data_IF_843346900766
#
_entry.id   IF_843346900766
#
_cell.length_a   1.000
_cell.length_b   1.000
_cell.length_c   1.000
_cell.angle_alpha   90.00
_cell.angle_beta   90.00
_cell.angle_gamma   90.00
#
_symmetry.space_group_name_H-M   'P 1'
#
loop_
_entity.id
_entity.type
_entity.pdbx_description
1 polymer ?
#
# COMPACT_ATOMS: atom_id res chain seq x y z
N UNK A 1 -18.58 -51.12 -92.51
CA UNK A 1 -17.26 -50.54 -92.06
C UNK A 1 -17.54 -49.13 -90.69
N UNK A 2 -17.69 -49.77 -89.46
CA UNK A 2 -17.93 -48.83 -88.47
C UNK A 2 -17.00 -49.95 -87.05
N UNK A 3 -16.01 -48.34 -86.71
CA UNK A 3 -14.93 -48.88 -85.78
C UNK A 3 -15.60 -48.94 -84.33
N UNK A 4 -16.06 -49.76 -83.06
CA UNK A 4 -16.24 -49.78 -82.37
C UNK A 4 -15.37 -48.55 -81.27
N UNK A 5 -15.61 -48.21 -80.75
CA UNK A 5 -14.78 -47.31 -79.51
C UNK A 5 -15.19 -47.80 -78.09
N UNK A 6 -14.44 -48.58 -77.14
CA UNK A 6 -14.96 -48.64 -75.97
C UNK A 6 -14.06 -47.50 -74.99
N UNK A 7 -15.45 -46.91 -74.07
CA UNK A 7 -14.49 -46.13 -73.38
C UNK A 7 -14.12 -47.30 -71.65
N UNK A 8 -13.17 -47.00 -71.26
CA UNK A 8 -12.09 -47.33 -70.32
C UNK A 8 -12.76 -46.77 -68.66
N UNK A 9 -13.22 -47.51 -67.80
CA UNK A 9 -13.35 -46.31 -66.74
C UNK A 9 -12.42 -46.21 -66.02
N UNK A 10 -12.11 -45.35 -65.48
CA UNK A 10 -11.03 -45.57 -64.46
C UNK A 10 -11.53 -44.86 -63.17
N UNK A 11 -11.24 -46.07 -61.95
CA UNK A 11 -11.86 -45.53 -60.90
C UNK A 11 -10.65 -45.26 -60.05
N UNK A 12 -11.42 -44.02 -59.44
CA UNK A 12 -9.97 -43.45 -58.50
C UNK A 12 -10.37 -44.00 -57.30
N UNK A 13 -9.71 -44.01 -56.37
CA UNK A 13 -9.98 -45.10 -54.99
C UNK A 13 -9.47 -43.57 -54.13
N UNK A 14 -10.30 -42.86 -53.44
CA UNK A 14 -9.83 -41.90 -52.45
C UNK A 14 -9.53 -42.66 -51.39
N UNK A 15 -8.43 -42.50 -50.79
CA UNK A 15 -7.92 -43.42 -49.34
C UNK A 15 -8.11 -41.94 -48.82
N UNK A 16 -9.04 -41.66 -47.76
CA UNK A 16 -9.23 -40.99 -46.53
C UNK A 16 -7.86 -41.63 -45.39
N UNK A 17 -7.10 -40.40 -45.59
CA UNK A 17 -5.74 -40.67 -44.27
C UNK A 17 -6.44 -40.02 -42.94
N UNK A 18 -6.89 -40.82 -41.99
CA UNK A 18 -7.09 -40.18 -40.72
C UNK A 18 -5.45 -39.81 -40.10
N UNK A 19 -5.39 -38.51 -40.49
CA UNK A 19 -4.20 -37.68 -39.63
C UNK A 19 -4.68 -37.34 -38.00
N UNK A 20 -4.03 -37.90 -37.20
CA UNK A 20 -3.98 -37.87 -35.81
C UNK A 20 -3.63 -36.17 -35.65
N UNK A 21 -4.33 -35.44 -36.02
CA UNK A 21 -3.86 -34.12 -35.47
C UNK A 21 -4.27 -34.04 -33.75
N UNK A 22 -2.90 -34.14 -33.13
CA UNK A 22 -2.48 -34.00 -31.93
C UNK A 22 -2.16 -32.71 -31.63
N UNK A 23 -3.73 -32.70 -30.70
CA UNK A 23 -4.30 -31.33 -30.36
C UNK A 23 -2.71 -30.39 -29.25
N UNK A 24 -2.08 -29.79 -30.03
CA UNK A 24 -1.10 -28.88 -28.90
C UNK A 24 -2.06 -28.02 -27.92
N UNK A 25 -1.77 -28.13 -27.06
CA UNK A 25 -2.58 -27.50 -25.63
C UNK A 25 -2.19 -25.95 -26.33
N UNK A 26 -3.64 -25.40 -26.24
CA UNK A 26 -3.52 -23.84 -26.67
C UNK A 26 -3.40 -23.81 -25.22
N UNK A 27 -2.40 -22.59 -24.99
CA UNK A 27 -1.88 -21.82 -24.24
C UNK A 27 -2.86 -21.08 -24.24
N UNK A 28 -3.28 -21.05 -22.45
CA UNK A 28 -4.17 -19.92 -22.53
C UNK A 28 -4.05 -18.47 -22.74
N UNK A 29 -5.07 -17.97 -23.69
CA UNK A 29 -4.63 -16.58 -23.93
C UNK A 29 -4.72 -15.78 -22.68
N UNK A 30 -3.81 -15.47 -22.53
CA UNK A 30 -4.14 -14.98 -20.46
C UNK A 30 -2.98 -15.03 -19.74
N UNK A 31 -1.63 -14.40 -19.49
CA UNK A 31 -0.91 -13.82 -18.42
C UNK A 31 -1.42 -14.48 -17.23
N UNK A 32 -0.96 -14.22 -15.83
CA UNK A 32 -0.96 -14.05 -14.50
C UNK A 32 -1.18 -12.70 -14.22
N UNK A 33 -1.95 -12.15 -13.37
CA UNK A 33 -2.29 -10.90 -13.05
C UNK A 33 -2.75 -10.97 -11.51
N UNK A 34 -2.11 -9.87 -10.87
CA UNK A 34 -2.82 -9.77 -9.71
C UNK A 34 -2.59 -8.36 -9.47
N UNK A 35 -3.24 -7.84 -8.47
CA UNK A 35 -3.37 -5.95 -7.77
C UNK A 35 -2.64 -6.05 -6.91
N UNK A 36 -2.05 -4.91 -6.45
CA UNK A 36 -1.66 -4.39 -5.33
C UNK A 36 -2.17 -3.05 -4.57
N UNK A 37 -2.76 -3.19 -3.45
CA UNK A 37 -3.28 -1.61 -3.39
C UNK A 37 -2.01 -1.29 -1.72
N UNK A 38 -1.69 -0.33 -1.78
CA UNK A 38 -0.55 0.30 -0.94
C UNK A 38 -1.78 1.48 -0.08
N UNK A 39 -1.03 1.91 0.51
CA UNK A 39 -1.81 3.03 1.45
C UNK A 39 -0.46 3.76 1.98
N UNK A 40 -0.49 4.88 2.65
CA UNK A 40 0.05 5.77 3.42
C UNK A 40 0.25 5.45 5.11
N UNK A 41 0.65 6.56 5.40
CA UNK A 41 1.37 5.95 6.83
C UNK A 41 0.13 5.84 7.72
N UNK A 42 0.93 4.90 8.52
CA UNK A 42 -0.25 4.93 9.99
C UNK A 42 0.47 5.16 11.32
N UNK A 43 -0.02 6.36 11.48
CA UNK A 43 0.48 7.42 12.29
C UNK A 43 -0.45 7.53 14.00
N UNK A 44 -0.78 6.57 14.70
CA UNK A 44 -1.50 6.97 15.44
C UNK A 44 -1.69 7.45 16.49
N UNK A 45 -2.16 9.34 16.54
CA UNK A 45 -1.78 10.05 17.35
C UNK A 45 -2.97 10.14 18.87
N UNK A 46 -3.20 10.59 20.15
CA UNK A 46 -3.71 10.12 20.79
C UNK A 46 -5.11 10.05 20.50
N UNK A 47 -5.26 11.58 19.95
CA UNK A 47 -7.35 11.76 19.26
C UNK A 47 -7.55 10.66 18.75
N UNK A 48 -6.84 10.00 18.32
CA UNK A 48 -6.99 8.56 17.31
C UNK A 48 -7.52 7.46 18.30
N UNK A 49 -6.75 7.39 19.48
CA UNK A 49 -7.01 6.44 20.28
C UNK A 49 -8.34 6.56 21.08
N UNK A 50 -8.50 8.48 21.57
CA UNK A 50 -9.90 8.25 21.97
C UNK A 50 -10.91 8.45 21.68
N UNK A 51 -10.96 8.67 20.38
CA UNK A 51 -12.20 8.27 19.21
C UNK A 51 -12.40 6.51 19.49
N UNK A 52 -11.11 5.92 18.98
CA UNK A 52 -11.46 4.82 19.33
C UNK A 52 -12.18 3.91 20.69
N UNK A 53 -11.96 4.65 21.96
CA UNK A 53 -12.20 4.55 22.95
C UNK A 53 -13.85 4.99 22.79
N UNK A 54 -14.53 5.93 22.02
CA UNK A 54 -15.66 6.15 22.31
C UNK A 54 -16.11 5.19 21.62
N UNK A 55 -15.81 4.55 20.38
CA UNK A 55 -15.78 3.77 19.08
C UNK A 55 -16.84 2.45 19.94
N UNK A 56 -15.29 2.12 20.86
CA UNK A 56 -15.85 0.31 21.66
C UNK A 56 -16.77 1.22 22.67
N UNK A 57 -17.16 2.06 23.53
CA UNK A 57 -18.37 2.25 24.15
C UNK A 57 -19.32 2.40 23.49
N UNK A 58 -19.61 2.71 22.39
CA UNK A 58 -20.62 2.98 21.51
C UNK A 58 -21.33 1.68 20.87
N UNK A 59 -20.15 1.25 20.32
CA UNK A 59 -20.46 -0.46 19.75
C UNK A 59 -20.36 -1.53 20.69
N UNK A 60 -19.89 -1.73 21.61
CA UNK A 60 -19.63 -2.39 22.75
C UNK A 60 -18.66 -3.71 22.52
N UNK A 61 -18.08 -3.40 21.63
CA UNK A 61 -16.84 -4.13 20.39
C UNK A 61 -15.30 -3.68 20.92
N UNK A 62 -14.17 -4.43 20.30
CA UNK A 62 -12.92 -3.74 20.68
C UNK A 62 -12.49 -4.43 21.84
N UNK A 63 -11.01 -4.41 21.96
CA UNK A 63 -10.40 -5.16 22.83
C UNK A 63 -10.05 -4.13 24.24
N UNK A 64 -9.91 -3.97 24.57
CA UNK A 64 -9.23 -3.26 26.07
C UNK A 64 -9.51 -2.14 25.98
N UNK A 65 -11.14 -1.76 25.64
CA UNK A 65 -11.85 -0.32 25.43
C UNK A 65 -11.58 0.33 24.27
N UNK A 66 -10.78 -0.40 23.30
CA UNK A 66 -10.46 0.14 21.99
C UNK A 66 -10.86 -0.76 20.78
N UNK A 67 -11.80 0.26 19.91
CA UNK A 67 -11.90 -0.23 18.74
C UNK A 67 -11.93 0.51 17.14
N UNK A 68 -10.98 0.27 16.26
CA UNK A 68 -10.26 1.02 15.72
C UNK A 68 -10.78 0.70 14.21
N UNK A 69 -12.04 0.30 14.20
CA UNK A 69 -12.71 -0.72 13.07
C UNK A 69 -13.33 0.37 12.21
N UNK A 70 -14.42 1.18 13.42
CA UNK A 70 -15.18 2.25 12.60
C UNK A 70 -14.71 3.58 12.19
N UNK A 71 -13.38 3.79 12.83
CA UNK A 71 -12.52 4.63 12.12
C UNK A 71 -11.67 4.00 11.12
N UNK A 72 -11.59 3.24 10.12
CA UNK A 72 -11.02 2.41 8.93
C UNK A 72 -12.21 1.99 8.23
N UNK A 73 -13.23 2.07 8.36
CA UNK A 73 -14.14 1.78 7.66
C UNK A 73 -14.74 1.77 6.45
N UNK A 74 -14.02 3.34 6.38
CA UNK A 74 -14.24 3.43 5.17
C UNK A 74 -13.69 3.83 3.58
N UNK A 75 -12.10 2.66 3.82
CA UNK A 75 -11.29 2.46 3.04
C UNK A 75 -11.68 0.91 2.68
N UNK A 76 -12.17 -0.19 3.54
CA UNK A 76 -12.45 -1.19 3.53
C UNK A 76 -12.81 -2.11 1.90
N UNK A 77 -13.62 -0.88 1.67
CA UNK A 77 -14.26 -1.52 -0.09
C UNK A 77 -13.07 -0.99 -0.82
N UNK A 78 -12.12 -0.72 -0.76
CA UNK A 78 -10.93 -0.65 -1.57
C UNK A 78 -9.93 -1.79 -1.41
N UNK A 79 -9.51 -1.54 -0.17
CA UNK A 79 -8.43 -2.33 0.14
C UNK A 79 -8.53 -3.81 0.44
N UNK A 80 -9.97 -4.45 0.57
CA UNK A 80 -10.52 -5.79 0.50
C UNK A 80 -10.42 -6.44 -0.33
N UNK A 81 -10.51 -5.43 -1.65
CA UNK A 81 -10.04 -5.77 -3.47
C UNK A 81 -8.91 -6.28 -4.10
N UNK A 82 -8.14 -6.22 -3.24
CA UNK A 82 -6.71 -6.48 -3.42
C UNK A 82 -6.16 -7.58 -3.19
N UNK A 83 -5.36 -7.98 -4.74
CA UNK A 83 -4.99 -9.54 -4.07
C UNK A 83 -3.98 -9.28 -3.44
N UNK A 84 -3.27 -8.49 -3.03
CA UNK A 84 -1.97 -7.82 -1.83
C UNK A 84 -2.55 -6.65 -1.51
N UNK A 85 -2.72 -6.69 -0.23
CA UNK A 85 -2.89 -4.82 0.50
C UNK A 85 -2.27 -4.81 1.44
N UNK A 86 -1.22 -3.47 0.95
CA UNK A 86 0.32 -3.11 1.88
C UNK A 86 0.09 -2.16 2.85
N UNK A 87 -0.01 -1.97 4.40
CA UNK A 87 0.21 -0.66 4.93
C UNK A 87 1.38 -0.46 5.20
N UNK A 88 1.59 0.89 6.10
CA UNK A 88 3.08 1.33 6.75
C UNK A 88 2.50 1.40 7.83
N UNK A 89 3.07 0.46 8.70
CA UNK A 89 3.15 0.58 10.28
C UNK A 89 3.92 1.34 10.75
N UNK A 90 4.10 2.77 10.82
CA UNK A 90 4.72 3.64 11.48
C UNK A 90 5.60 3.71 12.81
N UNK A 91 4.60 3.19 13.61
CA UNK A 91 5.19 3.24 15.07
C UNK A 91 5.41 1.95 15.95
N UNK A 92 5.96 1.97 16.87
CA UNK A 92 5.74 0.40 17.77
C UNK A 92 4.33 0.23 18.29
N UNK A 93 3.95 -0.59 18.51
CA UNK A 93 2.77 -0.62 19.49
C UNK A 93 3.57 -0.87 20.89
N UNK A 94 2.55 -0.70 21.82
CA UNK A 94 2.27 -1.10 23.52
C UNK A 94 1.42 -1.98 23.51
N UNK A 95 1.52 -2.28 25.25
CA UNK A 95 0.61 -3.36 25.80
C UNK A 95 -0.81 -3.24 25.45
N UNK A 96 -1.95 -4.08 25.11
CA UNK A 96 -3.41 -3.89 25.40
C UNK A 96 -4.00 -3.12 25.84
N UNK A 97 -3.49 -2.85 27.20
CA UNK A 97 -3.83 -1.44 28.06
C UNK A 97 -3.28 -0.29 28.19
N UNK A 98 -1.81 -0.11 27.51
CA UNK A 98 -1.30 1.16 27.93
C UNK A 98 0.17 0.58 28.35
N UNK A 99 0.37 2.12 29.34
CA UNK A 99 0.54 3.28 28.63
C UNK A 99 0.55 3.60 26.69
N UNK A 100 -0.48 4.62 26.20
CA UNK A 100 0.05 4.61 25.24
C UNK A 100 0.39 6.19 25.27
N UNK A 101 1.45 6.57 24.34
CA UNK A 101 2.34 7.78 23.90
C UNK A 101 1.76 7.84 22.46
N UNK A 102 2.10 9.79 22.21
CA UNK A 102 2.27 10.43 20.92
C UNK A 102 3.16 10.97 20.48
N UNK A 103 3.62 11.60 19.83
CA UNK A 103 4.60 12.37 19.72
C UNK A 103 5.54 13.35 21.05
N UNK A 104 6.77 13.01 21.02
CA UNK A 104 7.70 12.58 19.94
C UNK A 104 7.91 11.29 19.64
N UNK A 105 7.47 10.60 21.02
CA UNK A 105 8.27 8.92 20.69
C UNK A 105 7.05 8.55 20.61
N UNK A 106 6.50 7.41 19.73
CA UNK A 106 4.95 6.72 19.63
C UNK A 106 5.43 5.56 20.33
N UNK A 107 4.07 4.61 20.83
CA UNK A 107 3.79 4.00 21.89
C UNK A 107 2.07 3.43 21.71
N UNK A 108 1.56 2.83 20.80
CA UNK A 108 0.71 2.86 19.87
C UNK A 108 -0.40 1.60 20.57
N UNK A 109 -1.57 1.75 20.59
CA UNK A 109 -2.37 0.81 20.79
C UNK A 109 -2.76 -0.54 19.62
N UNK A 110 -1.95 -2.10 19.83
CA UNK A 110 -2.00 -3.17 19.30
C UNK A 110 -3.47 -3.07 18.67
N UNK A 111 -4.15 -2.83 19.31
CA UNK A 111 -5.76 -3.13 18.69
C UNK A 111 -5.59 -2.17 17.28
N UNK A 112 -5.35 -1.48 16.65
CA UNK A 112 -4.95 -0.67 15.43
C UNK A 112 -4.30 -2.18 14.57
N UNK A 113 -3.42 -3.28 15.06
CA UNK A 113 -2.79 -3.82 13.55
C UNK A 113 -4.24 -4.79 13.64
N UNK A 114 -5.25 -5.39 14.88
CA UNK A 114 -6.37 -6.32 14.18
C UNK A 114 -7.25 -5.22 13.57
N UNK A 115 -7.34 -4.47 13.46
CA UNK A 115 -8.73 -3.40 12.44
C UNK A 115 -7.77 -3.22 10.96
N UNK A 116 -6.86 -2.95 11.00
CA UNK A 116 -5.69 -3.67 9.77
C UNK A 116 -5.90 -4.50 9.53
N UNK A 117 -5.95 -5.55 10.04
CA UNK A 117 -6.22 -7.23 9.29
C UNK A 117 -7.73 -7.34 8.70
N UNK A 118 -8.59 -6.31 9.55
CA UNK A 118 -10.47 -6.72 9.39
C UNK A 118 -10.35 -5.60 8.26
N UNK A 119 -9.75 -4.55 7.94
CA UNK A 119 -9.69 -3.72 6.48
C UNK A 119 -9.42 -4.50 5.13
N UNK A 120 -8.48 -5.72 5.52
CA UNK A 120 -7.88 -6.74 4.38
C UNK A 120 -6.59 -6.06 4.24
N UNK A 121 -5.88 -5.57 4.86
CA UNK A 121 -4.47 -5.80 4.38
C UNK A 121 -3.80 -7.09 5.29
N UNK A 122 -2.55 -7.39 3.81
CA UNK A 122 -2.05 -9.02 4.22
C UNK A 122 -0.55 -8.48 4.88
N UNK A 123 0.11 -7.55 5.13
CA UNK A 123 1.38 -7.16 5.43
C UNK A 123 1.57 -5.64 5.75
N UNK A 124 2.58 -5.25 6.44
CA UNK A 124 2.95 -3.93 6.28
C UNK A 124 4.37 -3.78 6.28
N UNK A 125 4.68 -2.59 6.08
CA UNK A 125 6.37 -2.02 6.14
C UNK A 125 6.25 -1.40 7.33
N UNK A 126 7.81 -2.15 8.55
CA UNK A 126 7.93 -1.38 9.60
C UNK A 126 9.00 -0.83 9.65
N UNK A 127 10.05 -0.23 8.53
CA UNK A 127 11.03 0.28 8.94
C UNK A 127 10.49 1.46 8.54
N UNK A 128 11.12 2.78 9.48
CA UNK A 128 10.62 3.99 10.13
C UNK A 128 11.44 4.60 11.14
N UNK A 129 11.32 6.07 10.84
CA UNK A 129 12.34 6.82 11.80
C UNK A 129 11.78 6.36 13.06
N UNK A 130 10.43 5.85 13.50
CA UNK A 130 10.09 5.30 14.96
C UNK A 130 10.10 4.17 15.12
N UNK A 131 10.88 3.36 14.56
CA UNK A 131 10.85 1.89 14.55
C UNK A 131 11.46 1.38 15.79
N UNK A 132 12.23 2.50 16.42
CA UNK A 132 13.05 2.41 17.97
C UNK A 132 12.67 2.77 18.58
N UNK A 133 11.60 4.09 18.83
CA UNK A 133 10.92 4.69 19.85
C UNK A 133 11.00 3.79 21.21
N UNK A 134 10.86 2.83 21.58
CA UNK A 134 10.81 2.13 22.61
C UNK A 134 11.68 0.93 22.62
N UNK A 135 12.76 1.14 21.69
CA UNK A 135 14.03 0.31 21.05
C UNK A 135 13.41 -1.40 21.27
N UNK A 136 14.41 -2.21 20.74
CA UNK A 136 13.87 -3.74 20.47
C UNK A 136 13.11 -4.25 21.30
N UNK A 137 12.55 -4.07 22.37
CA UNK A 137 11.20 -4.98 23.20
C UNK A 137 10.15 -4.41 22.48
N UNK A 138 10.20 -2.85 22.05
CA UNK A 138 8.62 -2.52 21.62
C UNK A 138 8.77 -3.43 19.64
N UNK A 139 9.99 -2.97 19.21
CA UNK A 139 9.89 -3.86 18.48
C UNK A 139 9.31 -5.18 17.95
N UNK A 140 10.28 -6.18 19.06
CA UNK A 140 9.23 -7.58 19.23
C UNK A 140 8.54 -7.88 19.47
N UNK A 141 7.41 -6.83 20.38
CA UNK A 141 5.75 -7.42 20.86
C UNK A 141 5.16 -6.56 19.09
N UNK A 142 5.68 -5.66 18.50
CA UNK A 142 4.47 -5.29 17.64
C UNK A 142 5.05 -6.03 16.23
N UNK A 143 6.58 -6.86 16.06
CA UNK A 143 6.45 -8.00 15.08
C UNK A 143 5.60 -9.43 15.75
N UNK A 144 5.30 -9.61 17.13
CA UNK A 144 4.63 -10.65 17.69
C UNK A 144 3.06 -10.24 17.42
N UNK A 145 2.77 -9.08 17.61
CA UNK A 145 1.69 -8.44 17.68
C UNK A 145 1.15 -8.80 16.30
N UNK A 146 1.58 -8.63 15.20
CA UNK A 146 1.42 -8.68 13.68
C UNK A 146 1.46 -10.02 13.48
N UNK A 147 2.11 -10.84 13.88
CA UNK A 147 1.98 -12.22 13.60
C UNK A 147 1.04 -12.95 13.88
N UNK A 148 0.60 -12.71 15.19
CA UNK A 148 -0.46 -13.31 16.17
C UNK A 148 -2.22 -13.00 15.21
N UNK A 149 -2.16 -11.73 15.04
CA UNK A 149 -3.19 -11.21 13.80
C UNK A 149 -2.88 -11.62 12.44
N UNK A 150 -1.92 -12.20 11.86
CA UNK A 150 -1.96 -12.47 10.38
C UNK A 150 -1.52 -11.62 9.47
N UNK A 151 -1.19 -10.33 10.29
CA UNK A 151 -0.53 -9.83 9.21
C UNK A 151 1.07 -10.28 9.15
N UNK A 152 1.81 -10.37 7.71
CA UNK A 152 3.10 -9.94 7.24
C UNK A 152 3.71 -8.51 7.74
N UNK A 153 4.98 -8.53 7.74
CA UNK A 153 5.68 -7.74 8.18
C UNK A 153 7.22 -7.70 7.56
N UNK A 154 7.23 -6.70 6.87
CA UNK A 154 8.68 -6.50 6.26
C UNK A 154 9.68 -4.99 6.85
N UNK A 155 10.90 -4.93 7.04
CA UNK A 155 11.57 -3.96 7.47
C UNK A 155 12.29 -3.63 8.95
N UNK A 156 11.91 -4.59 9.92
CA UNK A 156 12.61 -4.66 11.15
C UNK A 156 12.08 -6.27 11.37
N UNK A 157 13.31 -6.95 12.40
CA UNK A 157 13.36 -8.09 12.76
C UNK A 157 13.46 -8.45 14.41
N UNK A 158 12.95 -9.30 14.95
CA UNK A 158 13.14 -9.83 16.39
C UNK A 158 15.04 -9.99 16.76
N UNK A 159 15.14 -11.19 15.89
CA UNK A 159 16.62 -11.44 15.91
C UNK A 159 17.04 -10.87 14.37
N UNK A 160 19.08 -11.47 14.68
CA UNK A 160 19.34 -11.76 13.53
C UNK A 160 19.11 -12.78 12.40
N UNK A 161 19.18 -13.82 12.58
CA UNK A 161 18.41 -14.60 11.84
C UNK A 161 17.52 -13.97 10.91
N UNK A 162 15.95 -13.43 11.94
CA UNK A 162 14.82 -13.26 11.09
C UNK A 162 15.40 -12.17 10.25
N UNK A 163 16.25 -10.97 10.05
CA UNK A 163 17.03 -10.00 9.66
C UNK A 163 17.22 -10.56 8.62
N UNK A 164 18.01 -11.95 8.13
CA UNK A 164 18.11 -12.23 7.38
C UNK A 164 16.60 -12.85 6.22
N UNK A 165 15.63 -12.78 6.38
CA UNK A 165 14.57 -13.52 6.20
C UNK A 165 14.00 -12.18 5.12
N UNK A 166 13.46 -13.02 3.74
CA UNK A 166 13.10 -12.19 3.02
C UNK A 166 10.99 -12.44 3.24
N UNK A 167 10.07 -11.41 3.22
CA UNK A 167 9.11 -11.76 3.31
C UNK A 167 8.42 -12.29 1.82
N UNK A 168 7.87 -13.19 1.43
CA UNK A 168 7.52 -13.62 0.14
C UNK A 168 6.27 -14.19 0.30
N UNK A 169 5.22 -14.09 -0.09
CA UNK A 169 4.00 -14.26 -0.17
C UNK A 169 3.22 -14.48 -1.77
N UNK A 170 2.49 -16.18 -2.29
CA UNK A 170 2.16 -16.33 -2.71
C UNK A 170 0.91 -15.44 -3.48
N UNK A 171 0.42 -14.97 -4.23
CA UNK A 171 -0.67 -14.15 -4.62
C UNK A 171 -1.08 -14.35 -5.60
N UNK A 172 -1.96 -15.07 -6.35
CA UNK A 172 -2.48 -15.68 -7.13
C UNK A 172 -1.48 -16.54 -7.89
N UNK A 173 -0.71 -17.12 -7.42
CA UNK A 173 0.38 -18.53 -7.95
C UNK A 173 1.61 -17.45 -8.59
N UNK A 174 1.39 -16.03 -8.10
CA UNK A 174 2.83 -15.26 -8.47
C UNK A 174 3.64 -14.83 -7.01
N UNK A 175 4.94 -15.36 -6.80
CA UNK A 175 5.94 -14.53 -5.53
C UNK A 175 6.05 -13.50 -5.79
N UNK A 176 5.37 -13.01 -4.71
CA UNK A 176 5.99 -11.65 -4.53
C UNK A 176 6.82 -11.20 -3.20
N UNK A 177 8.02 -10.65 -3.56
CA UNK A 177 8.46 -10.42 -1.93
C UNK A 177 8.24 -9.14 -1.63
N UNK A 178 8.61 -9.25 -0.34
CA UNK A 178 8.01 -7.30 -0.17
C UNK A 178 9.08 -6.86 0.67
N UNK A 179 10.17 -5.75 0.12
CA UNK A 179 11.23 -5.31 0.76
C UNK A 179 10.74 -4.08 1.97
N UNK A 180 11.53 -3.49 2.66
CA UNK A 180 10.86 -2.36 3.37
C UNK A 180 12.28 -1.74 4.11
N UNK A 181 12.86 -0.75 3.96
CA UNK A 181 13.61 0.29 4.58
C UNK A 181 13.49 1.93 4.92
N UNK A 182 14.24 1.97 5.82
CA UNK A 182 13.74 3.61 6.11
C UNK A 182 15.24 4.30 6.46
N UNK A 183 15.59 5.73 6.01
CA UNK A 183 16.64 6.58 6.71
C UNK A 183 16.79 6.14 7.84
N UNK A 184 17.47 6.66 8.61
CA UNK A 184 18.35 6.38 10.00
C UNK A 184 17.53 7.31 10.65
N UNK A 185 16.68 6.87 11.42
CA UNK A 185 16.28 8.25 12.62
C UNK A 185 17.26 9.08 13.44
N UNK A 186 16.99 10.04 13.86
CA UNK A 186 17.59 11.09 14.52
C UNK A 186 17.31 10.93 16.02
N UNK A 187 16.28 10.87 16.45
CA UNK A 187 15.40 10.69 17.74
C UNK A 187 16.03 9.64 18.24
N UNK A 188 15.96 8.32 17.91
CA UNK A 188 15.97 7.21 18.69
C UNK A 188 17.29 6.17 17.32
N UNK A 189 18.41 6.75 17.17
CA UNK A 189 19.43 5.48 16.32
C UNK A 189 19.51 4.41 17.03
N UNK A 190 19.16 3.27 16.06
CA UNK A 190 19.75 2.02 16.33
C UNK A 190 20.91 1.68 17.15
N UNK A 191 20.95 0.93 18.47
CA UNK A 191 22.08 0.73 18.87
C UNK A 191 22.92 -0.37 17.66
N UNK A 192 24.46 -0.29 18.09
CA UNK A 192 25.41 -0.88 16.68
C UNK A 192 25.02 -2.07 16.81
N UNK A 193 24.85 -2.56 18.39
CA UNK A 193 24.50 -4.56 18.02
C UNK A 193 23.37 -5.25 17.73
N UNK A 194 22.52 -4.36 17.75
CA UNK A 194 20.99 -4.13 16.92
C UNK A 194 20.74 -3.35 15.64
N UNK A 195 22.13 -3.12 15.13
CA UNK A 195 21.48 -3.09 13.66
C UNK A 195 20.97 -4.00 12.73
N UNK A 196 21.35 -5.18 12.78
CA UNK A 196 20.18 -6.16 12.36
C UNK A 196 18.70 -5.81 12.64
N UNK A 197 18.26 -4.77 13.71
CA UNK A 197 16.94 -5.14 14.02
C UNK A 197 16.40 -4.14 13.51
N UNK A 198 16.79 -3.53 11.98
CA UNK A 198 16.00 -1.92 11.32
C UNK A 198 16.77 -2.39 10.06
N UNK A 199 16.34 -2.11 8.64
CA UNK A 199 16.47 -2.21 7.70
C UNK A 199 16.87 -0.58 7.23
N UNK A 200 18.06 0.30 7.52
CA UNK A 200 18.97 1.19 7.12
C UNK A 200 18.59 1.17 5.21
N UNK A 201 17.80 2.36 4.70
CA UNK A 201 18.26 2.62 3.01
C UNK A 201 19.24 2.65 2.65
N UNK A 202 19.84 2.04 2.01
CA UNK A 202 21.55 1.83 1.17
C UNK A 202 21.18 1.27 -0.50
N UNK A 203 21.49 1.93 -1.72
CA UNK A 203 21.06 0.94 -2.47
C UNK A 203 21.48 -0.46 -2.62
N UNK A 204 23.29 -0.52 -2.13
CA UNK A 204 23.65 -1.63 -2.07
C UNK A 204 23.05 -2.65 -1.04
N UNK A 205 21.94 -2.66 -0.13
CA UNK A 205 21.94 -3.29 0.47
C UNK A 205 20.38 -3.73 0.20
N UNK A 206 19.61 -2.64 -0.81
CA UNK A 206 18.58 -3.14 -1.20
C UNK A 206 18.84 -4.18 -2.77
N UNK A 207 20.20 -3.96 -3.17
CA UNK A 207 20.23 -4.38 -4.58
C UNK A 207 20.54 -6.27 -3.85
N UNK A 208 21.57 -6.45 -2.95
CA UNK A 208 21.65 -7.38 -2.30
C UNK A 208 20.74 -7.96 -1.76
N UNK A 209 19.48 -7.50 -1.36
CA UNK A 209 18.57 -8.06 -1.10
C UNK A 209 17.38 -8.73 -1.56
N UNK A 210 16.96 -7.40 -2.94
CA UNK A 210 16.33 -7.69 -4.46
C UNK A 210 16.73 -9.46 -4.79
N UNK A 211 18.22 -9.16 -4.78
CA UNK A 211 18.63 -10.68 -5.36
C UNK A 211 18.79 -11.98 -4.50
N UNK A 212 18.48 -11.80 -3.21
CA UNK A 212 18.12 -12.55 -2.44
C UNK A 212 16.74 -12.73 -2.80
N UNK A 213 15.96 -12.17 -2.82
CA UNK A 213 14.48 -12.28 -3.11
C UNK A 213 14.55 -13.36 -4.38
N UNK A 214 14.96 -13.03 -5.29
CA UNK A 214 14.97 -13.83 -6.70
C UNK A 214 15.48 -15.00 -6.63
N UNK A 215 17.03 -14.51 -5.89
CA UNK A 215 17.42 -16.41 -5.78
C UNK A 215 16.62 -17.12 -4.91
N UNK A 216 15.58 -16.85 -3.41
CA UNK A 216 14.50 -17.86 -3.17
C UNK A 216 13.23 -17.31 -4.01
N UNK A 217 13.02 -17.74 -5.40
CA UNK A 217 12.04 -17.73 -5.95
C UNK A 217 10.71 -16.36 -6.32
N UNK A 218 11.29 -15.37 -5.91
CA UNK A 218 10.42 -13.97 -6.19
C UNK A 218 10.34 -13.63 -7.61
N UNK A 219 9.22 -13.91 -7.74
CA UNK A 219 8.65 -13.36 -9.47
C UNK A 219 8.32 -11.59 -9.83
N UNK A 220 8.63 -11.08 -8.37
CA UNK A 220 8.47 -9.44 -8.10
C UNK A 220 8.92 -9.36 -6.80
N UNK A 221 9.30 -8.25 -6.89
CA UNK A 221 9.79 -7.45 -5.87
C UNK A 221 9.08 -5.84 -5.48
N UNK A 222 8.33 -6.05 -4.30
CA UNK A 222 7.77 -4.01 -3.64
C UNK A 222 8.81 -4.11 -2.97
N UNK A 223 8.73 -2.78 -3.30
CA UNK A 223 10.05 -1.95 -2.32
C UNK A 223 9.39 -0.63 -1.63
N UNK A 224 9.01 -0.75 -0.13
CA UNK A 224 8.25 0.56 0.63
C UNK A 224 9.95 1.03 1.16
N UNK A 225 9.99 2.47 0.98
CA UNK A 225 10.91 3.46 1.37
C UNK A 225 10.83 4.32 2.41
N UNK A 226 10.94 4.53 3.66
CA UNK A 226 10.46 5.52 4.63
C UNK A 226 11.77 6.44 4.34
N UNK A 227 11.66 8.07 3.80
CA UNK A 227 12.60 8.59 2.90
C UNK A 227 11.86 10.36 2.94
N UNK A 228 12.43 11.21 2.37
CA UNK A 228 12.07 12.45 2.03
C UNK A 228 12.01 13.53 2.87
N UNK A 229 11.35 14.35 3.10
CA UNK A 229 11.32 15.65 3.96
C UNK A 229 9.90 15.48 4.69
N UNK A 230 9.74 15.73 5.63
CA UNK A 230 8.18 15.86 6.40
C UNK A 230 7.48 17.20 5.30
N UNK A 231 5.90 17.19 5.38
CA UNK A 231 5.67 18.13 4.98
C UNK A 231 5.85 19.20 3.55
N UNK A 232 6.44 18.29 2.48
CA UNK A 232 6.85 18.78 1.28
C UNK A 232 6.09 17.66 0.14
N UNK A 233 5.42 18.54 -0.50
CA UNK A 233 4.97 17.63 -1.48
C UNK A 233 5.64 17.40 -2.91
N UNK A 234 6.74 18.02 -2.54
CA UNK A 234 7.84 17.35 -3.82
C UNK A 234 8.77 16.34 -3.20
N UNK A 235 9.35 15.67 -3.80
CA UNK A 235 10.70 14.66 -3.47
C UNK A 235 11.37 15.70 -3.77
N UNK A 236 12.75 15.58 -2.68
CA UNK A 236 13.96 15.84 -2.43
C UNK A 236 14.87 15.57 -3.48
N UNK A 237 15.93 15.82 -3.05
CA UNK A 237 16.81 15.62 -4.47
C UNK A 237 17.63 14.11 -3.84
N UNK A 238 17.44 14.12 -2.48
CA UNK A 238 18.25 12.52 -2.28
C UNK A 238 16.46 11.89 -2.61
N UNK A 239 15.48 12.00 -2.54
CA UNK A 239 14.82 10.64 -2.74
C UNK A 239 15.04 10.63 -4.63
N UNK A 240 15.10 11.42 -5.37
CA UNK A 240 15.47 11.78 -6.58
C UNK A 240 16.60 11.07 -7.33
N UNK A 241 17.45 11.05 -6.48
CA UNK A 241 18.89 10.39 -6.87
C UNK A 241 18.61 9.03 -6.45
N UNK A 242 18.20 8.67 -4.85
CA UNK A 242 17.62 6.76 -4.98
C UNK A 242 17.03 6.40 -5.80
N UNK A 243 16.03 7.03 -6.37
CA UNK A 243 14.89 6.36 -7.05
C UNK A 243 15.71 6.42 -8.40
N UNK A 244 16.40 7.08 -8.63
CA UNK A 244 17.15 6.68 -10.39
C UNK A 244 18.20 5.56 -10.36
N UNK A 245 18.99 5.45 -9.02
CA UNK A 245 19.85 4.30 -8.80
C UNK A 245 19.18 2.97 -8.24
N UNK A 246 18.24 3.01 -8.06
CA UNK A 246 17.40 1.67 -7.76
C UNK A 246 17.09 1.23 -9.16
N UNK A 247 16.05 2.52 -9.75
CA UNK A 247 15.41 1.94 -10.65
C UNK A 247 16.44 1.58 -12.35
N UNK A 248 17.61 2.07 -12.13
CA UNK A 248 18.85 1.40 -13.47
C UNK A 248 19.19 0.27 -12.57
N UNK A 249 19.60 -0.23 -11.16
CA UNK A 249 20.50 -0.67 -10.60
C UNK A 249 19.81 -2.02 -9.72
N UNK A 250 18.50 -2.21 -9.77
CA UNK A 250 17.74 -3.42 -9.45
C UNK A 250 16.80 -3.61 -10.43
N UNK A 251 16.51 -4.97 -10.04
CA UNK A 251 15.43 -5.37 -10.66
C UNK A 251 13.68 -5.45 -9.59
N UNK A 252 13.64 -3.97 -8.97
CA UNK A 252 12.93 -3.60 -8.24
C UNK A 252 11.50 -3.50 -9.00
N UNK A 253 10.20 -3.91 -8.93
CA UNK A 253 9.25 -3.58 -9.71
C UNK A 253 8.31 -2.31 -9.46
N UNK A 254 8.52 -1.96 -8.17
CA UNK A 254 7.49 -0.94 -7.60
C UNK A 254 7.82 -0.33 -6.56
N UNK A 255 8.07 0.75 -6.10
CA UNK A 255 8.53 1.66 -5.29
C UNK A 255 7.17 2.32 -4.35
N UNK A 256 7.24 2.47 -3.07
CA UNK A 256 6.42 2.79 -2.31
C UNK A 256 6.50 3.24 -1.39
N UNK A 257 6.52 4.92 -1.08
CA UNK A 257 7.23 5.96 -0.46
C UNK A 257 6.57 6.47 0.60
N UNK A 258 7.13 6.55 2.34
CA UNK A 258 6.17 6.98 3.24
C UNK A 258 7.05 8.39 3.73
N UNK A 259 7.01 8.31 5.18
CA UNK A 259 7.61 9.73 5.77
C UNK A 259 7.53 10.90 5.95
N UNK A 260 6.78 11.55 4.57
CA UNK A 260 6.22 12.97 4.10
C UNK A 260 5.10 13.46 4.65
N UNK A 261 4.44 12.45 5.06
CA UNK A 261 3.22 12.84 5.84
C UNK A 261 2.30 13.61 4.83
N UNK A 262 2.44 13.89 3.46
CA UNK A 262 1.91 14.22 2.63
C UNK A 262 2.17 13.68 1.33
N UNK A 263 1.06 13.83 0.00
CA UNK A 263 1.34 13.53 -1.34
C UNK A 263 2.15 13.56 -2.16
N UNK A 264 3.08 12.99 -2.47
CA UNK A 264 3.86 13.12 -3.45
C UNK A 264 3.89 12.14 -4.52
N UNK A 265 4.05 12.84 -5.82
CA UNK A 265 3.88 11.98 -7.07
C UNK A 265 3.81 10.96 -7.23
N UNK A 266 3.14 9.96 -8.30
CA UNK A 266 3.34 8.25 -8.52
C UNK A 266 3.92 9.13 -10.21
N UNK A 267 4.88 8.49 -10.49
CA UNK A 267 5.27 8.10 -11.67
C UNK A 267 5.93 7.30 -12.00
N UNK A 268 6.03 7.22 -13.59
CA UNK A 268 7.33 5.80 -14.17
C UNK A 268 8.65 6.33 -14.31
N UNK A 269 9.61 5.50 -13.60
CA UNK A 269 10.65 5.75 -13.88
C UNK A 269 11.56 4.67 -14.41
N UNK A 270 12.68 4.60 -15.36
CA UNK A 270 13.41 3.63 -15.98
C UNK A 270 12.35 2.29 -15.92
N UNK A 271 11.15 2.70 -16.36
CA UNK A 271 10.20 1.54 -16.73
C UNK A 271 9.31 1.67 -15.19
N UNK A 272 9.92 1.69 -14.47
CA UNK A 272 9.49 1.20 -12.84
C UNK A 272 8.42 2.00 -12.30
N UNK A 273 7.01 1.72 -11.43
CA UNK A 273 6.59 2.47 -11.15
C UNK A 273 6.96 3.48 -9.86
N UNK A 274 6.91 4.40 -8.82
CA UNK A 274 7.72 4.76 -8.06
C UNK A 274 6.51 6.14 -7.36
N UNK A 275 6.07 5.68 -6.16
CA UNK A 275 4.62 6.46 -5.46
C UNK A 275 5.73 6.80 -4.52
N UNK A 276 6.29 8.56 -4.74
CA UNK A 276 7.23 9.46 -3.70
C UNK A 276 6.96 9.16 -1.97
N UNK A 277 5.49 9.66 -2.09
CA UNK A 277 4.33 9.36 -0.89
C UNK A 277 3.30 8.95 -1.23
N UNK A 278 2.62 8.57 -0.03
CA UNK A 278 1.28 8.19 -0.22
C UNK A 278 0.31 9.22 0.50
N UNK A 279 1.17 9.80 1.39
CA UNK A 279 1.02 10.94 2.61
C UNK A 279 0.43 10.04 3.82
N UNK A 280 -0.77 10.37 4.78
CA UNK A 280 -0.98 9.62 5.69
C UNK A 280 -2.48 8.96 5.22
N UNK A 281 -2.21 7.48 5.77
CA UNK A 281 -3.26 6.49 6.01
C UNK A 281 -4.39 7.00 7.02
N UNK A 282 -4.29 7.29 8.07
CA UNK A 282 -4.66 7.37 9.27
C UNK A 282 -3.31 8.53 10.13
N UNK A 283 -3.40 9.72 10.48
CA UNK A 283 -3.05 10.12 10.85
C UNK A 283 -4.19 11.27 11.68
N UNK A 284 -3.27 12.19 12.86
CA UNK A 284 -3.84 13.18 13.34
C UNK A 284 -2.96 14.44 13.85
N UNK A 285 -2.47 15.14 13.04
CA UNK A 285 -1.39 16.04 13.80
C UNK A 285 -1.84 17.34 14.14
N UNK A 286 -1.14 17.75 15.71
CA UNK A 286 -1.60 18.36 16.47
C UNK A 286 -1.47 20.10 16.09
N UNK A 287 -1.30 20.19 14.60
CA UNK A 287 -1.41 21.61 13.79
C UNK A 287 -1.95 21.26 12.61
N UNK A 288 -3.37 21.12 12.03
CA UNK A 288 -3.58 19.90 10.98
C UNK A 288 -3.60 21.40 9.82
N UNK A 289 -2.89 21.26 8.93
CA UNK A 289 -3.09 21.92 7.75
C UNK A 289 -3.86 21.90 6.72
N UNK A 290 -4.41 20.81 6.72
CA UNK A 290 -5.73 19.95 5.81
C UNK A 290 -5.18 18.98 4.60
N UNK A 291 -3.01 19.32 4.32
CA UNK A 291 -2.72 18.48 3.72
C UNK A 291 -2.40 16.99 4.72
N UNK A 292 -2.17 16.95 5.84
CA UNK A 292 -1.65 15.91 6.51
C UNK A 292 -2.63 15.18 7.03
N UNK A 293 -3.79 15.52 6.63
CA UNK A 293 -5.08 14.49 6.72
C UNK A 293 -5.68 13.95 5.59
N UNK A 294 -5.05 14.37 4.44
CA UNK A 294 -5.49 13.92 2.49
C UNK A 294 -3.86 12.89 2.60
N UNK A 295 -4.60 11.52 2.29
CA UNK A 295 -3.48 10.90 1.57
C UNK A 295 -4.16 10.59 0.28
N UNK A 296 -3.47 9.11 -0.17
CA UNK A 296 -3.83 8.44 -1.68
C UNK A 296 -3.90 6.75 -1.12
N UNK A 297 -4.63 5.84 -1.63
CA UNK A 297 -4.13 4.66 -2.08
C UNK A 297 -3.86 4.52 -3.02
N UNK A 298 -2.40 3.93 -3.75
CA UNK A 298 -1.82 3.56 -5.21
C UNK A 298 -2.35 2.10 -5.01
N UNK A 299 -3.11 1.98 -6.34
CA UNK A 299 -3.60 0.62 -6.95
C UNK A 299 -2.49 -0.06 -8.02
N UNK A 300 -1.74 -1.05 -8.17
CA UNK A 300 -1.33 -1.03 -9.00
C UNK A 300 -1.61 -3.03 -9.51
N UNK A 301 -1.81 -2.95 -11.12
CA UNK A 301 -2.24 -4.38 -11.39
C UNK A 301 -1.30 -4.82 -12.30
N UNK A 302 -0.54 -5.79 -11.86
CA UNK A 302 0.37 -6.45 -12.68
C UNK A 302 -0.33 -7.56 -13.59
N UNK A 303 0.67 -7.62 -14.74
CA UNK A 303 0.10 -8.34 -15.81
C UNK A 303 1.28 -8.69 -16.28
N UNK A 304 1.47 -10.43 -16.27
CA UNK A 304 2.35 -11.13 -17.08
C UNK A 304 2.71 -11.25 -18.53
N UNK A 305 3.51 -10.95 -18.97
CA UNK A 305 3.70 -10.79 -20.09
C UNK A 305 4.71 -11.58 -20.57
N UNK A 306 5.46 -11.59 -22.47
CA UNK A 306 6.42 -12.44 -22.53
C UNK A 306 7.93 -11.96 -22.12
N UNK A 307 7.64 -10.52 -21.62
CA UNK A 307 9.03 -10.01 -21.63
C UNK A 307 9.01 -9.52 -19.80
N UNK A 308 8.10 -10.19 -19.50
CA UNK A 308 8.32 -10.02 -17.74
C UNK A 308 6.76 -9.27 -17.28
N UNK A 309 6.71 -8.25 -16.37
CA UNK A 309 5.17 -8.04 -15.87
C UNK A 309 5.22 -6.26 -15.95
N UNK A 310 4.30 -6.43 -16.70
CA UNK A 310 3.27 -5.12 -17.29
C UNK A 310 2.78 -3.96 -16.04
N UNK A 311 2.91 -3.12 -15.60
CA UNK A 311 2.10 -2.65 -14.25
C UNK A 311 1.55 -1.22 -14.88
N UNK A 312 0.48 -1.17 -14.37
CA UNK A 312 -0.62 -0.40 -14.39
C UNK A 312 -0.10 0.55 -13.12
N UNK A 313 -0.75 2.21 -13.23
CA UNK A 313 -1.21 2.32 -11.75
C UNK A 313 -2.46 3.30 -12.29
N UNK A 314 -3.08 3.13 -10.50
CA UNK A 314 -4.16 4.03 -10.12
C UNK A 314 -4.10 4.82 -8.92
N UNK A 315 -5.31 5.30 -8.63
CA UNK A 315 -5.19 6.06 -7.17
C UNK A 315 -6.34 6.38 -6.32
N UNK A 316 -6.52 6.28 -5.47
CA UNK A 316 -8.22 6.77 -4.93
C UNK A 316 -7.26 7.72 -3.65
N UNK A 317 -8.05 8.96 -3.83
CA UNK A 317 -8.05 9.78 -2.66
C UNK A 317 -9.05 9.53 -1.14
N UNK A 318 -7.71 9.30 -0.22
CA UNK A 318 -8.09 9.53 1.11
C UNK A 318 -8.28 10.79 1.87
N UNK A 319 -9.24 11.08 3.12
CA UNK A 319 -8.93 11.99 3.66
C UNK A 319 -9.54 11.07 5.05
N UNK A 320 -9.03 11.92 6.59
CA UNK A 320 -9.55 11.92 7.69
C UNK A 320 -10.01 13.45 7.96
N UNK A 321 -11.55 13.08 8.10
CA UNK A 321 -12.65 13.75 8.48
C UNK A 321 -12.48 14.22 10.02
N UNK A 322 -12.49 15.54 10.35
CA UNK A 322 -11.66 15.92 11.70
C UNK A 322 -13.12 16.51 12.16
N UNK A 323 -13.73 16.46 13.26
CA UNK A 323 -14.41 17.11 13.81
C UNK A 323 -13.86 18.71 14.30
N UNK A 324 -15.42 19.78 13.92
CA UNK A 324 -14.53 20.96 13.71
C UNK A 324 -14.20 21.35 15.27
N UNK A 325 -12.98 22.15 15.87
CA UNK A 325 -12.94 22.30 17.02
C UNK A 325 -14.40 23.73 17.35
N UNK A 326 -14.19 23.18 18.54
CA UNK A 326 -15.46 24.11 19.22
C UNK A 326 -15.26 25.07 20.57
N UNK A 327 -15.44 26.08 20.71
CA UNK A 327 -15.52 27.21 21.62
C UNK A 327 -16.20 26.88 22.73
N UNK A 328 -15.97 26.71 23.98
CA UNK A 328 -17.43 26.18 25.06
C UNK A 328 -18.24 27.03 25.20
N UNK A 329 -19.02 25.92 24.96
CA UNK A 329 -20.61 26.37 24.48
C UNK A 329 -21.26 26.67 22.84
N UNK A 330 -20.20 26.34 22.03
CA UNK A 330 -20.47 26.69 20.90
C UNK A 330 -20.84 25.18 20.51
N UNK A 331 -22.07 25.40 19.41
CA UNK A 331 -22.72 24.29 18.87
C UNK A 331 -22.23 24.34 17.25
N UNK A 332 -21.72 22.65 17.14
CA UNK A 332 -21.35 22.12 15.80
C UNK A 332 -22.36 22.59 14.59
N UNK A 333 -21.48 23.05 13.52
CA UNK A 333 -22.57 23.67 12.54
C UNK A 333 -23.57 22.34 12.25
N UNK A 334 -24.67 22.68 11.51
CA UNK A 334 -25.30 21.56 11.22
C UNK A 334 -24.36 20.87 10.18
N UNK A 335 -24.79 19.80 10.19
CA UNK A 335 -23.98 18.44 8.79
C UNK A 335 -22.66 18.30 9.14
N UNK A 336 -22.12 18.84 10.83
CA UNK A 336 -20.76 18.69 10.86
C UNK A 336 -20.13 17.35 11.01
N UNK A 337 -19.05 17.68 11.17
CA UNK A 337 -18.39 15.61 11.39
C UNK A 337 -18.41 15.64 12.86
N UNK A 338 -18.54 14.65 13.15
CA UNK A 338 -19.08 14.22 14.97
C UNK A 338 -17.57 13.24 15.50
N UNK A 339 -16.60 12.68 14.76
CA UNK A 339 -16.18 11.38 14.56
C UNK A 339 -15.57 11.37 13.58
N UNK A 340 -13.86 11.25 14.30
CA UNK A 340 -12.33 10.79 13.74
C UNK A 340 -12.86 10.06 12.43
N UNK A 341 -12.79 9.92 10.74
CA UNK A 341 -12.95 8.80 10.20
C UNK A 341 -12.34 9.20 8.94
N UNK A 342 -11.37 7.54 8.53
CA UNK A 342 -11.04 7.60 7.05
C UNK A 342 -11.98 7.76 6.08
N UNK A 343 -11.88 8.15 5.40
CA UNK A 343 -12.80 8.63 4.27
C UNK A 343 -12.30 8.23 2.93
N UNK A 344 -12.93 7.12 2.00
CA UNK A 344 -12.96 7.00 0.68
C UNK A 344 -13.72 8.69 -0.12
N UNK A 345 -12.46 9.64 -0.19
CA UNK A 345 -13.33 10.35 -1.01
C UNK A 345 -14.14 10.75 -2.35
N UNK A 346 -13.43 9.47 -2.88
CA UNK A 346 -13.91 9.40 -4.46
C UNK A 346 -15.30 9.09 -4.06
N UNK A 347 -15.62 7.64 -3.75
CA UNK A 347 -16.44 6.87 -2.92
C UNK A 347 -17.99 8.04 -2.70
N UNK A 348 -17.45 9.22 -1.52
CA UNK A 348 -18.31 9.92 -1.10
C UNK A 348 -18.61 10.93 -1.97
N UNK A 349 -17.79 11.46 -2.64
CA UNK A 349 -18.50 12.26 -3.93
C UNK A 349 -18.89 11.60 -4.72
N UNK A 350 -19.22 10.66 -5.14
CA UNK A 350 -19.64 9.49 -6.08
C UNK A 350 -21.16 9.32 -5.57
N UNK A 351 -21.73 9.14 -4.38
CA UNK A 351 -22.64 9.03 -3.20
C UNK A 351 -22.45 10.24 -2.49
N UNK A 352 -22.81 10.99 -2.74
CA UNK A 352 -23.12 12.39 -2.03
C UNK A 352 -24.62 12.72 -0.84
N UNK A 353 -25.13 11.52 -1.02
CA UNK A 353 -26.20 11.68 -0.55
C UNK A 353 -25.71 11.81 1.47
N UNK A 354 -26.65 13.10 2.26
CA UNK A 354 -26.34 12.85 3.65
C UNK A 354 -24.87 13.92 3.83
N UNK A 355 -24.54 14.06 2.71
CA UNK A 355 -23.00 15.09 2.60
C UNK A 355 -23.74 16.45 2.89
N UNK A 356 -23.29 17.37 4.06
CA UNK A 356 -23.30 18.66 3.69
C UNK A 356 -22.68 19.54 2.81
N UNK A 357 -22.81 20.53 2.33
CA UNK A 357 -22.18 21.84 1.37
C UNK A 357 -20.56 21.75 1.93
N UNK A 358 -20.53 22.12 3.04
CA UNK A 358 -18.91 22.17 3.85
C UNK A 358 -18.29 20.49 3.65
N UNK A 359 -18.86 19.61 4.00
CA UNK A 359 -18.23 18.36 3.16
C UNK A 359 -17.96 18.28 2.23
N UNK A 360 -18.92 18.12 1.75
CA UNK A 360 -19.04 18.14 -0.42
C UNK A 360 -17.88 18.98 -0.69
N UNK A 361 -17.15 20.57 -0.27
CA UNK A 361 -16.75 21.25 -0.62
C UNK A 361 -15.13 21.06 -0.40
N UNK A 362 -14.89 20.21 1.25
CA UNK A 362 -13.56 19.96 1.82
C UNK A 362 -12.96 18.73 1.17
N UNK A 363 -14.46 17.80 0.47
CA UNK A 363 -13.95 16.26 0.11
C UNK A 363 -13.56 16.88 -1.77
N UNK A 364 -14.02 17.78 -2.19
CA UNK A 364 -13.11 18.42 -3.65
C UNK A 364 -12.29 18.76 -3.13
N UNK A 365 -11.81 19.33 -2.64
CA UNK A 365 -11.01 19.89 -2.50
C UNK A 365 -9.22 19.46 -2.34
N UNK A 366 -9.86 18.64 -1.19
CA UNK A 366 -8.52 17.11 -1.21
C UNK A 366 -8.64 16.23 -2.37
N UNK A 367 -9.77 16.15 -3.30
CA UNK A 367 -9.60 15.19 -4.34
C UNK A 367 -8.57 16.06 -5.24
N UNK A 368 -9.09 17.06 -5.38
CA UNK A 368 -7.98 18.26 -6.34
C UNK A 368 -6.81 18.58 -6.09
N UNK A 369 -6.28 18.78 -5.08
CA UNK A 369 -5.35 18.90 -4.21
C UNK A 369 -4.41 17.75 -4.39
N UNK A 370 -4.84 16.14 -4.16
CA UNK A 370 -4.06 14.82 -4.02
C UNK A 370 -3.77 14.76 -5.60
N UNK A 371 -4.88 14.76 -6.67
CA UNK A 371 -4.77 15.06 -8.13
C UNK A 371 -3.43 15.67 -8.20
N UNK A 372 -3.58 17.02 -7.74
CA UNK A 372 -2.40 17.70 -8.20
C UNK A 372 -1.20 17.53 -7.99
N UNK A 373 -0.59 16.80 -6.60
CA UNK A 373 0.42 16.49 -6.04
C UNK A 373 0.44 15.48 -7.25
N UNK A 374 -0.26 14.26 -7.15
CA UNK A 374 0.21 12.74 -7.54
C UNK A 374 1.17 13.24 -9.38
N UNK A 375 0.21 14.50 -9.85
CA UNK A 375 0.84 14.45 -11.37
C UNK A 375 1.83 15.76 -11.87
N UNK A 376 2.31 16.43 -10.43
CA UNK A 376 3.09 17.23 -10.58
C UNK A 376 4.42 17.10 -11.34
N UNK A 377 4.87 15.40 -11.38
CA UNK A 377 6.16 15.15 -11.86
C UNK A 377 5.96 14.37 -13.12
N UNK A 378 4.84 13.95 -14.03
CA UNK A 378 4.65 13.76 -15.02
C UNK A 378 3.43 14.55 -15.34
N UNK A 379 3.34 13.98 -16.85
CA UNK A 379 2.45 15.25 -17.60
C UNK A 379 1.36 14.27 -17.49
N UNK A 380 0.31 14.72 -17.38
CA UNK A 380 -1.42 14.50 -17.09
C UNK A 380 -1.61 13.25 -18.10
N UNK A 381 -1.68 12.11 -18.24
CA UNK A 381 -1.82 10.89 -19.16
C UNK A 381 -0.29 10.55 -19.57
N UNK A 382 1.05 11.18 -18.84
CA UNK A 382 2.06 11.10 -20.26
C UNK A 382 2.55 9.18 -19.15
N UNK A 383 2.03 8.90 -18.39
CA UNK A 383 3.00 8.14 -17.59
C UNK A 383 1.56 7.14 -17.15
N UNK A 384 0.25 7.41 -17.50
CA UNK A 384 -0.98 6.48 -17.62
C UNK A 384 -1.47 6.49 -16.53
N UNK A 385 -1.07 7.26 -15.16
CA UNK A 385 -1.84 6.88 -13.99
C UNK A 385 -2.96 7.31 -14.18
N UNK A 386 -4.32 6.96 -13.50
CA UNK A 386 -5.65 7.34 -13.51
C UNK A 386 -6.03 6.97 -12.38
N UNK A 387 -7.62 7.67 -12.00
CA UNK A 387 -8.31 7.61 -10.88
C UNK A 387 -8.78 5.89 -11.03
N UNK A 388 -8.88 5.28 -10.18
CA UNK A 388 -9.52 4.08 -9.76
C UNK A 388 -10.25 3.75 -9.72
N UNK A 389 -11.72 3.44 -10.78
CA UNK A 389 -12.88 3.12 -10.45
C UNK A 389 -13.37 1.73 -9.65
N UNK A 390 -14.03 1.99 -8.73
CA UNK A 390 -14.85 0.99 -8.08
C UNK A 390 -16.16 0.70 -8.88
N UNK A 391 -15.77 -0.18 -9.49
CA UNK A 391 -17.30 -0.67 -10.66
C UNK A 391 -18.60 -1.18 -9.42
N UNK A 392 -19.94 -1.23 -9.87
CA UNK A 392 -20.62 -1.05 -9.10
C UNK A 392 -21.20 -2.69 -9.00
#
# INVERSE_FOLDING_TARGET
>A
MGRSVGLLAIAIGLTVSCGSESAQPQAKAGGRSFTVAAAGDVLIHPELVEQAAKDAEKSGRGEAGLDFGPLLAGVKPVISKADLAICHMETPVGKPEGPFQGYPEFLVPPQILTSLKDVGYDTCSTASNHTFDHGLKAVRRTLDTMDKVGLGHSGSARTPKEAEQINIRDVNGVKVAHLSYSWESFLNPTPEKQSWAFNLSRTETIKKDEKRARDKGAEVVLLSLHWGLEHYNEPSVPQLDMTRRITEETGVDLVIGHHAHVVQPIQKVNGTWVAYSLGNQVARHSSPTGLTEEGAIGWFEFRETADGWDVSARYRTTLVDIPPELEPGEKAPEGAVEDLRLVDVQQALENPEGLSADRTARYRLAEDRTRGFLFNRGAPGGDGLKRLSLEK
#
